data_IF_114147260020
#
_entry.id   IF_114147260020
#
_cell.length_a   1.000
_cell.length_b   1.000
_cell.length_c   1.000
_cell.angle_alpha   90.00
_cell.angle_beta   90.00
_cell.angle_gamma   90.00
#
_symmetry.space_group_name_H-M   'P 1'
#
loop_
_entity.id
_entity.type
_entity.pdbx_description
1 polymer ?
#
# COMPACT_ATOMS: atom_id res chain seq x y z
N UNK A 1 -49.19 -23.62 10.91
CA UNK A 1 -49.32 -22.86 10.69
C UNK A 1 -47.58 -22.97 11.00
N UNK A 2 -47.51 -23.23 12.34
CA UNK A 2 -46.14 -22.92 13.13
C UNK A 2 -44.82 -23.70 12.23
N UNK A 3 -45.17 -24.38 11.57
CA UNK A 3 -43.78 -24.84 10.61
C UNK A 3 -43.37 -23.63 9.33
N UNK A 4 -44.68 -22.77 8.77
CA UNK A 4 -44.22 -22.14 7.70
C UNK A 4 -43.91 -20.68 8.75
N UNK A 5 -43.73 -20.25 9.76
CA UNK A 5 -43.14 -19.30 10.88
C UNK A 5 -41.99 -19.65 11.34
N UNK A 6 -41.72 -20.95 11.69
CA UNK A 6 -40.35 -20.94 12.15
C UNK A 6 -39.62 -21.38 10.79
N UNK A 7 -39.94 -21.64 9.69
CA UNK A 7 -39.15 -21.52 8.29
C UNK A 7 -38.65 -19.96 8.36
N UNK A 8 -39.77 -19.14 8.13
CA UNK A 8 -39.56 -17.96 7.79
C UNK A 8 -38.63 -16.89 8.93
N UNK A 9 -38.94 -17.71 10.13
CA UNK A 9 -37.67 -17.40 10.93
C UNK A 9 -36.52 -17.82 10.99
N UNK A 10 -35.94 -19.02 10.58
CA UNK A 10 -35.19 -19.77 10.46
C UNK A 10 -34.12 -18.69 8.90
N UNK A 11 -35.51 -18.72 7.89
CA UNK A 11 -34.46 -17.77 6.88
C UNK A 11 -34.32 -16.31 7.12
N UNK A 12 -35.08 -15.56 7.85
CA UNK A 12 -34.84 -14.42 8.15
C UNK A 12 -33.09 -14.18 9.15
N UNK A 13 -33.16 -15.43 9.78
CA UNK A 13 -31.56 -15.50 10.30
C UNK A 13 -30.65 -15.55 9.83
N UNK A 14 -30.63 -16.75 8.81
CA UNK A 14 -30.10 -16.60 7.61
C UNK A 14 -29.52 -15.87 6.95
N UNK A 15 -30.81 -15.22 6.48
CA UNK A 15 -30.11 -13.76 5.48
C UNK A 15 -29.86 -12.75 6.45
N UNK A 16 -29.77 -12.33 7.48
CA UNK A 16 -29.18 -11.46 8.17
C UNK A 16 -27.81 -12.13 8.70
N UNK A 17 -27.63 -13.15 9.17
CA UNK A 17 -26.20 -14.31 9.43
C UNK A 17 -25.31 -13.66 7.83
N UNK A 18 -25.98 -13.97 7.17
CA UNK A 18 -25.21 -13.45 5.73
C UNK A 18 -24.91 -11.88 5.06
N UNK A 19 -25.79 -11.43 5.65
CA UNK A 19 -25.98 -9.86 5.19
C UNK A 19 -24.81 -9.21 5.64
N UNK A 20 -24.76 -9.48 7.60
CA UNK A 20 -23.39 -8.87 8.27
C UNK A 20 -21.95 -9.59 8.04
N UNK A 21 -22.12 -11.02 7.92
CA UNK A 21 -20.89 -11.59 7.04
C UNK A 21 -20.50 -11.06 6.00
N UNK A 22 -21.48 -10.40 4.69
CA UNK A 22 -21.16 -9.85 3.60
C UNK A 22 -20.48 -8.50 3.99
N UNK A 23 -21.27 -7.74 4.64
CA UNK A 23 -20.90 -6.24 5.62
C UNK A 23 -19.17 -6.65 6.00
N UNK A 24 -18.82 -7.42 6.88
CA UNK A 24 -17.91 -7.42 7.24
C UNK A 24 -16.78 -8.10 6.69
N UNK A 25 -16.75 -8.53 5.60
CA UNK A 25 -15.85 -8.65 4.58
C UNK A 25 -15.91 -7.90 3.31
N UNK A 26 -16.75 -6.90 3.06
CA UNK A 26 -16.48 -5.69 2.47
C UNK A 26 -15.73 -4.60 3.50
N UNK A 27 -16.10 -4.69 4.73
CA UNK A 27 -15.43 -3.70 5.58
C UNK A 27 -13.65 -3.96 5.78
N UNK A 28 -13.49 -5.25 5.70
CA UNK A 28 -12.71 -5.92 5.56
C UNK A 28 -11.67 -5.71 4.68
N UNK A 29 -12.40 -5.69 3.28
CA UNK A 29 -11.53 -5.33 1.98
C UNK A 29 -11.26 -3.73 1.77
N UNK A 30 -11.99 -2.91 2.28
CA UNK A 30 -12.21 -1.58 1.96
C UNK A 30 -10.71 -1.11 3.28
N UNK A 31 -10.75 -1.74 4.48
CA UNK A 31 -9.45 -1.63 4.90
C UNK A 31 -7.84 -1.83 4.37
N UNK A 32 -8.24 -2.90 4.26
CA UNK A 32 -6.99 -3.53 3.24
C UNK A 32 -6.72 -2.52 1.91
N UNK A 33 -7.83 -2.42 0.92
CA UNK A 33 -7.04 -1.54 0.12
C UNK A 33 -6.73 -0.58 0.56
N UNK A 34 -7.23 0.37 1.67
CA UNK A 34 -6.61 1.59 1.95
C UNK A 34 -5.27 1.24 2.80
N UNK A 35 -5.04 0.23 3.35
CA UNK A 35 -3.48 -0.07 3.85
C UNK A 35 -2.60 -0.36 2.58
N UNK A 36 -3.09 -0.74 1.92
CA UNK A 36 -1.79 -1.37 0.64
C UNK A 36 -1.95 -0.02 -0.16
N UNK A 37 -2.83 0.92 -0.37
CA UNK A 37 -2.54 2.58 -1.06
C UNK A 37 -1.92 2.89 0.13
N UNK A 38 -1.68 3.40 1.34
CA UNK A 38 -0.71 4.12 2.21
C UNK A 38 0.54 3.63 2.20
N UNK A 39 0.98 1.99 2.23
CA UNK A 39 1.79 1.78 2.12
C UNK A 39 2.98 2.19 1.32
N UNK A 40 2.13 1.49 -0.42
CA UNK A 40 2.64 1.92 -1.58
C UNK A 40 2.93 3.25 -2.12
N UNK A 41 1.96 4.71 -1.43
CA UNK A 41 2.17 5.55 -1.39
C UNK A 41 3.23 5.68 -0.51
N UNK A 42 3.36 5.51 0.65
CA UNK A 42 4.40 5.69 2.00
C UNK A 42 5.75 5.60 1.08
N UNK A 43 5.82 4.11 0.26
CA UNK A 43 7.48 3.84 -0.58
C UNK A 43 7.33 4.41 -1.59
N UNK A 44 6.49 4.64 -2.04
CA UNK A 44 6.47 6.19 -3.79
C UNK A 44 7.34 7.50 -2.78
N UNK A 45 6.78 7.64 -1.11
CA UNK A 45 7.45 9.20 -1.25
C UNK A 45 9.28 9.09 -1.42
N UNK A 46 9.42 8.32 -1.23
CA UNK A 46 11.19 7.98 -1.13
C UNK A 46 11.98 8.16 -2.14
N UNK A 47 13.25 8.91 -2.53
CA UNK A 47 13.63 8.94 -4.10
C UNK A 47 14.35 7.90 -3.67
N UNK A 48 14.37 6.69 -3.81
CA UNK A 48 15.09 5.50 -4.44
C UNK A 48 14.50 4.56 -5.46
N UNK A 49 15.31 3.54 -5.57
CA UNK A 49 14.73 2.33 -6.40
C UNK A 49 13.81 1.91 -6.20
N UNK A 50 13.43 1.57 -4.92
CA UNK A 50 11.61 1.03 -4.58
C UNK A 50 10.56 2.25 -4.68
N UNK A 51 10.87 3.37 -4.13
CA UNK A 51 10.14 4.12 -4.22
C UNK A 51 9.86 4.74 -5.48
N UNK A 52 10.54 4.45 -6.55
CA UNK A 52 10.16 4.90 -8.16
C UNK A 52 9.45 4.06 -8.82
N UNK A 53 9.67 2.62 -8.61
CA UNK A 53 9.19 1.58 -8.73
C UNK A 53 7.79 1.33 -8.48
N UNK A 54 7.54 1.85 -6.91
CA UNK A 54 6.13 1.93 -6.57
C UNK A 54 5.15 3.28 -7.10
N UNK A 55 6.03 4.35 -7.09
CA UNK A 55 5.37 5.71 -8.00
C UNK A 55 5.06 5.32 -9.31
N UNK A 56 5.49 4.87 -10.52
CA UNK A 56 5.49 4.17 -11.41
C UNK A 56 4.28 3.42 -11.93
N UNK A 57 4.55 2.11 -10.90
CA UNK A 57 3.10 1.54 -10.70
C UNK A 57 1.59 2.17 -10.43
N UNK A 58 1.91 3.56 -9.16
CA UNK A 58 0.42 4.17 -9.28
C UNK A 58 0.15 4.69 -10.31
N UNK A 59 1.23 5.66 -10.85
CA UNK A 59 0.57 6.13 -12.10
C UNK A 59 0.10 5.37 -13.22
N UNK A 60 0.53 3.96 -13.33
CA UNK A 60 -0.07 3.38 -14.21
C UNK A 60 -1.17 3.23 -13.58
N UNK A 61 -1.79 2.75 -12.76
CA UNK A 61 -2.92 2.75 -12.25
C UNK A 61 -3.93 3.38 -11.96
N UNK A 62 -3.43 5.28 -12.42
CA UNK A 62 -4.12 6.10 -13.07
C UNK A 62 -4.12 6.54 -11.36
N UNK A 63 -2.90 7.32 -10.63
CA UNK A 63 -3.11 7.79 -9.90
C UNK A 63 -2.38 9.49 -10.69
N UNK A 64 -2.80 10.54 -10.23
CA UNK A 64 -2.38 11.43 -10.11
C UNK A 64 -1.55 11.79 -8.89
N UNK A 65 -0.24 11.91 -8.54
CA UNK A 65 0.99 12.14 -8.00
C UNK A 65 1.77 13.57 -8.28
N UNK A 66 1.69 14.42 -6.83
CA UNK A 66 2.26 15.24 -6.98
C UNK A 66 3.48 15.13 -5.86
N UNK A 67 5.14 15.02 -6.54
CA UNK A 67 6.17 14.53 -5.29
C UNK A 67 6.54 16.41 -5.22
N UNK A 68 6.81 16.24 -3.66
CA UNK A 68 7.39 17.47 -3.22
C UNK A 68 8.37 17.15 -1.99
N UNK A 69 9.59 17.81 -2.38
CA UNK A 69 10.45 18.49 -1.49
C UNK A 69 10.20 19.74 -1.28
N UNK A 70 9.76 20.15 0.28
CA UNK A 70 10.25 21.58 0.35
C UNK A 70 11.72 21.93 1.76
N UNK A 71 12.30 22.37 1.70
CA UNK A 71 13.81 23.20 1.96
C UNK A 71 13.09 24.20 3.00
N UNK A 72 14.08 23.84 4.43
CA UNK A 72 14.28 25.18 5.17
C UNK A 72 15.46 25.47 5.62
N UNK A 73 16.02 26.11 6.46
CA UNK A 73 17.56 25.98 7.35
C UNK A 73 17.79 25.19 8.42
N UNK A 74 16.28 24.30 8.61
CA UNK A 74 16.18 23.14 9.85
C UNK A 74 15.92 21.88 9.16
N UNK A 75 14.95 21.95 8.61
CA UNK A 75 14.28 20.55 7.90
C UNK A 75 14.46 20.51 6.20
N UNK A 76 13.86 19.24 5.88
CA UNK A 76 13.97 19.08 4.53
C UNK A 76 12.55 18.14 4.29
N UNK A 77 11.28 18.76 4.30
CA UNK A 77 10.16 18.12 4.28
C UNK A 77 9.68 17.72 2.70
N UNK A 78 9.25 16.05 3.05
CA UNK A 78 9.47 15.53 1.67
C UNK A 78 7.82 14.86 1.70
N UNK A 79 7.11 14.75 0.81
CA UNK A 79 6.06 14.35 0.54
C UNK A 79 5.43 13.86 -0.56
N UNK A 80 4.26 13.35 -0.91
CA UNK A 80 3.15 12.64 -1.97
C UNK A 80 1.97 13.10 -2.13
N UNK A 81 1.85 13.88 -2.67
CA UNK A 81 -0.26 13.88 -2.69
C UNK A 81 -0.62 13.04 -3.87
N UNK A 82 -1.23 12.23 -4.09
CA UNK A 82 -1.54 11.24 -4.59
C UNK A 82 -3.47 11.53 -4.57
N UNK A 83 -4.18 12.23 -5.73
CA UNK A 83 -5.40 11.36 -6.10
C UNK A 83 -5.97 10.49 -7.30
N UNK A 84 -7.43 10.30 -7.11
CA UNK A 84 -7.97 9.43 -7.95
C UNK A 84 -8.99 9.54 -7.31
N UNK A 85 -10.32 9.55 -8.61
CA UNK A 85 -12.11 9.85 -7.94
C UNK A 85 -12.37 10.46 -6.59
N UNK A 86 -12.55 9.93 -5.49
CA UNK A 86 -12.70 10.34 -4.45
C UNK A 86 -11.72 10.35 -3.58
N UNK A 87 -10.56 9.38 -3.42
CA UNK A 87 -9.84 9.23 -2.82
C UNK A 87 -8.18 10.40 -2.82
N UNK A 88 -8.19 11.07 -1.46
CA UNK A 88 -6.66 11.81 -1.62
C UNK A 88 -5.83 11.72 -0.46
N UNK A 89 -4.82 11.09 -0.72
CA UNK A 89 -4.05 10.76 0.45
C UNK A 89 -2.59 11.95 -0.05
N UNK A 90 -2.22 12.01 1.28
CA UNK A 90 -0.78 12.64 1.90
C UNK A 90 0.44 11.48 2.08
N UNK A 91 1.04 10.99 1.57
CA UNK A 91 2.03 10.47 1.84
C UNK A 91 3.79 10.70 2.20
N UNK A 92 3.59 11.02 3.41
CA UNK A 92 4.83 11.53 4.69
C UNK A 92 5.93 10.45 4.72
N UNK A 93 7.56 11.17 4.35
CA UNK A 93 8.57 10.28 3.54
C UNK A 93 9.05 10.28 4.85
N UNK A 94 9.26 9.36 5.40
CA UNK A 94 10.07 9.09 6.47
C UNK A 94 11.57 9.64 6.32
N UNK A 95 12.35 9.50 7.90
CA UNK A 95 14.09 9.81 7.41
C UNK A 95 14.42 8.11 7.03
N UNK A 96 15.40 8.17 6.18
CA UNK A 96 16.22 7.11 5.57
C UNK A 96 17.44 6.52 6.45
N UNK A 97 17.02 6.96 7.87
CA UNK A 97 18.45 7.11 8.81
C UNK A 97 18.14 6.48 10.10
N UNK A 98 17.76 5.20 10.66
CA UNK A 98 17.23 4.51 12.15
C UNK A 98 18.48 5.50 13.15
N UNK A 99 19.63 5.75 12.89
CA UNK A 99 20.81 6.43 13.92
C UNK A 99 20.32 7.82 13.48
N UNK A 100 19.44 8.58 12.56
CA UNK A 100 19.20 9.91 12.64
C UNK A 100 17.67 10.22 13.48
N UNK A 101 17.44 8.96 13.59
CA UNK A 101 16.03 9.02 14.38
C UNK A 101 16.66 8.90 15.72
N UNK A 102 17.22 8.23 16.13
CA UNK A 102 18.16 7.74 17.36
C UNK A 102 18.56 9.05 18.13
N UNK A 103 19.68 9.84 16.99
CA UNK A 103 20.04 11.34 17.52
C UNK A 103 19.50 12.19 17.65
N UNK A 104 18.09 12.14 16.36
CA UNK A 104 17.31 13.58 16.31
C UNK A 104 16.45 13.30 17.09
N UNK A 105 15.87 11.67 17.89
CA UNK A 105 15.51 11.86 18.93
C UNK A 105 16.13 12.59 20.06
N UNK A 106 16.34 13.97 20.16
CA UNK A 106 16.42 14.73 21.08
C UNK A 106 14.85 15.03 21.56
N UNK A 107 15.00 13.81 23.27
CA UNK A 107 13.85 13.92 23.83
C UNK A 107 13.26 15.43 24.55
N UNK A 108 13.42 16.49 23.84
CA UNK A 108 13.00 17.82 24.19
C UNK A 108 11.02 17.27 23.79
N UNK A 109 10.50 17.52 24.96
CA UNK A 109 8.84 17.01 24.66
C UNK A 109 8.86 18.48 24.46
N UNK A 110 7.71 19.64 23.81
CA UNK A 110 6.73 20.76 23.80
C UNK A 110 5.47 20.54 23.83
N UNK A 111 4.95 21.56 24.62
CA UNK A 111 3.51 22.04 24.35
C UNK A 111 2.96 21.60 23.49
N UNK A 112 1.93 20.99 23.07
CA UNK A 112 1.06 20.72 22.58
C UNK A 112 0.85 22.25 21.06
N UNK A 113 0.13 22.97 21.93
CA UNK A 113 -0.42 23.99 21.92
C UNK A 113 0.74 25.17 22.99
N UNK A 114 1.55 25.30 21.87
CA UNK A 114 2.67 26.62 22.46
C UNK A 114 1.89 28.04 23.15
N UNK A 115 0.86 28.40 23.21
CA UNK A 115 -0.19 29.29 23.65
C UNK A 115 -0.71 28.98 24.92
N UNK A 116 -0.90 27.38 24.97
CA UNK A 116 -1.22 27.17 26.66
C UNK A 116 -1.08 27.03 27.85
N UNK A 117 -0.57 27.52 28.35
CA UNK A 117 0.46 27.14 29.58
C UNK A 117 -0.23 25.79 30.27
N UNK A 118 -1.53 26.00 30.68
CA UNK A 118 -2.15 25.16 30.81
C UNK A 118 -2.66 23.85 30.31
N UNK A 119 -2.27 23.23 29.17
CA UNK A 119 -1.92 22.36 28.20
C UNK A 119 -1.16 20.85 28.84
N UNK A 120 -1.53 19.49 29.17
CA UNK A 120 -0.82 18.81 30.22
C UNK A 120 -0.39 17.92 28.53
N UNK A 121 -1.16 18.25 27.43
CA UNK A 121 -0.37 17.57 26.16
C UNK A 121 1.01 17.78 25.40
N UNK A 122 2.03 17.05 25.37
CA UNK A 122 3.37 17.27 24.98
C UNK A 122 3.31 16.36 23.79
N UNK A 123 4.19 16.53 22.80
CA UNK A 123 4.70 16.23 21.93
C UNK A 123 6.41 16.07 21.96
N UNK A 124 6.50 15.73 20.46
CA UNK A 124 8.16 15.83 20.61
C UNK A 124 8.62 17.07 19.57
N UNK A 125 9.35 17.80 20.10
CA UNK A 125 9.58 18.86 19.46
C UNK A 125 10.22 19.00 17.71
N UNK A 126 10.82 18.07 17.65
CA UNK A 126 11.33 17.15 15.84
C UNK A 126 10.12 17.17 15.24
N UNK A 127 8.86 16.17 15.64
CA UNK A 127 7.65 16.08 15.01
C UNK A 127 6.83 17.51 14.60
N UNK A 128 6.87 17.90 15.88
CA UNK A 128 5.87 19.23 15.52
C UNK A 128 6.85 19.92 14.64
N UNK A 129 7.83 20.28 15.14
CA UNK A 129 8.76 21.31 13.58
C UNK A 129 8.45 20.90 12.13
N UNK A 130 8.19 19.48 12.35
CA UNK A 130 8.30 18.94 10.98
C UNK A 130 7.01 18.68 10.35
N UNK A 131 6.10 18.82 10.86
CA UNK A 131 4.40 18.67 10.98
C UNK A 131 3.99 19.92 10.38
N UNK A 132 4.71 21.41 11.27
CA UNK A 132 4.31 22.48 10.93
C UNK A 132 4.83 23.02 9.35
N UNK A 133 5.80 22.45 9.17
CA UNK A 133 6.63 22.70 8.11
C UNK A 133 6.07 21.85 6.78
N UNK A 134 5.09 20.39 7.27
CA UNK A 134 3.98 20.48 6.20
C UNK A 134 3.13 20.53 5.65
N UNK A 135 2.39 21.63 7.41
CA UNK A 135 1.31 21.80 6.66
C UNK A 135 1.59 22.99 6.05
N UNK A 136 2.12 24.02 6.24
CA UNK A 136 2.46 25.47 6.14
C UNK A 136 2.87 25.44 4.06
N UNK A 137 3.31 24.29 3.89
CA UNK A 137 4.27 24.41 2.79
C UNK A 137 3.30 25.07 1.41
N UNK A 138 3.40 25.96 1.10
CA UNK A 138 3.28 26.29 0.04
C UNK A 138 2.43 24.94 -1.03
N UNK A 139 1.23 25.43 -1.48
CA UNK A 139 0.67 25.00 -2.31
C UNK A 139 0.09 25.47 -3.48
N UNK A 140 -0.13 25.24 -4.48
CA UNK A 140 -0.78 26.33 -5.37
C UNK A 140 -1.49 27.10 -4.99
N UNK A 141 -0.56 28.24 -4.68
CA UNK A 141 -1.07 29.59 -3.92
C UNK A 141 -1.75 29.38 -2.67
N UNK A 142 -1.50 28.66 -1.67
CA UNK A 142 -2.38 28.26 -0.93
C UNK A 142 -1.03 27.71 0.32
N UNK A 143 -1.64 26.77 1.19
CA UNK A 143 -0.52 25.67 1.78
C UNK A 143 -1.47 24.54 1.71
N UNK A 144 -0.34 23.56 1.73
CA UNK A 144 -1.31 22.23 2.11
C UNK A 144 -1.78 21.84 2.79
N UNK A 145 -2.34 22.40 4.23
CA UNK A 145 -3.41 22.59 4.99
C UNK A 145 -4.56 23.10 4.67
N UNK A 146 -4.43 23.67 3.52
CA UNK A 146 -5.60 24.43 3.02
C UNK A 146 -6.35 23.34 1.81
N UNK A 147 -5.26 23.29 1.17
CA UNK A 147 -5.59 22.34 -0.09
C UNK A 147 -6.20 20.56 0.60
N UNK A 148 -5.81 19.82 1.80
CA UNK A 148 -6.77 19.17 2.43
C UNK A 148 -7.77 19.62 3.12
N UNK A 149 -8.00 20.87 3.53
CA UNK A 149 -9.21 21.41 3.99
C UNK A 149 -10.24 21.51 2.95
N UNK A 150 -9.70 21.79 1.88
CA UNK A 150 -10.71 22.03 0.32
C UNK A 150 -10.95 20.36 -0.17
N UNK A 151 -10.16 19.57 0.14
CA UNK A 151 -10.21 18.26 -0.92
C UNK A 151 -11.18 17.57 0.51
N UNK A 152 -10.98 17.77 1.68
CA UNK A 152 -11.50 16.67 2.75
C UNK A 152 -13.31 17.63 3.24
N UNK A 153 -13.67 18.21 2.35
CA UNK A 153 -15.24 19.06 2.16
C UNK A 153 -16.28 17.54 1.50
N UNK A 154 -15.03 17.23 0.58
CA UNK A 154 -16.23 16.19 -0.60
C UNK A 154 -14.94 15.12 -1.32
N UNK A 155 -14.24 14.71 -0.78
CA UNK A 155 -13.16 13.66 -0.92
C UNK A 155 -13.26 12.63 0.63
N UNK A 156 -12.40 11.72 0.29
CA UNK A 156 -11.82 10.71 1.32
C UNK A 156 -10.52 11.18 1.60
N UNK A 157 -9.94 11.84 2.50
CA UNK A 157 -8.39 12.50 3.22
C UNK A 157 -8.08 11.40 3.74
N UNK A 158 -6.77 10.93 3.15
CA UNK A 158 -5.64 9.81 4.24
C UNK A 158 -4.70 10.67 3.95
N UNK A 159 -4.37 10.63 5.67
CA UNK A 159 -2.80 10.78 5.92
C UNK A 159 -1.83 9.62 6.31
N UNK A 160 -0.78 9.30 5.48
CA UNK A 160 -0.18 7.97 5.81
C UNK A 160 1.56 8.19 5.82
N UNK A 161 2.17 7.72 6.58
CA UNK A 161 3.83 7.80 6.32
C UNK A 161 4.46 6.51 6.88
N UNK A 162 5.89 6.58 6.94
CA UNK A 162 6.57 5.35 7.47
C UNK A 162 7.41 6.07 8.35
N UNK A 163 7.64 5.30 9.48
CA UNK A 163 8.63 6.02 10.49
C UNK A 163 8.13 7.29 11.09
N UNK A 164 9.38 8.37 10.71
CA UNK A 164 9.13 9.11 11.56
C UNK A 164 8.15 10.13 10.43
N UNK A 165 7.76 10.07 9.13
CA UNK A 165 6.54 10.34 8.49
C UNK A 165 5.03 10.01 8.58
N UNK A 166 5.37 8.81 9.94
CA UNK A 166 3.89 7.96 10.48
C UNK A 166 3.39 8.74 11.21
N UNK A 167 4.27 9.54 12.20
CA UNK A 167 4.51 10.21 13.60
C UNK A 167 4.38 11.52 12.96
N UNK A 168 4.89 12.01 11.78
CA UNK A 168 4.18 13.70 11.16
C UNK A 168 2.87 13.62 11.00
N UNK A 169 2.31 12.34 10.26
CA UNK A 169 0.91 12.28 9.86
C UNK A 169 -0.02 12.04 11.41
N UNK A 170 0.00 11.58 11.82
CA UNK A 170 -0.36 11.57 13.10
C UNK A 170 -0.69 13.19 13.47
N UNK A 171 0.12 13.76 13.77
CA UNK A 171 0.22 14.52 14.60
C UNK A 171 -0.31 15.76 13.59
N UNK A 172 -0.38 15.70 12.14
CA UNK A 172 -1.03 16.55 11.30
C UNK A 172 -2.40 15.99 11.13
N UNK A 173 -3.06 14.82 11.58
CA UNK A 173 -4.25 14.73 12.04
C UNK A 173 -4.65 15.04 13.23
N UNK A 174 -4.22 15.12 14.15
CA UNK A 174 -4.39 15.49 15.33
C UNK A 174 -5.21 17.14 15.27
N UNK A 175 -3.54 17.70 14.43
CA UNK A 175 -4.02 19.48 13.84
C UNK A 175 -5.07 19.82 13.11
N UNK A 176 -5.39 19.20 12.34
CA UNK A 176 -6.32 19.50 11.38
C UNK A 176 -7.68 18.80 12.23
N UNK A 177 -8.30 17.70 12.98
CA UNK A 177 -9.26 17.63 13.59
C UNK A 177 -9.14 18.73 14.71
N UNK A 178 -8.05 19.78 15.35
CA UNK A 178 -8.54 20.88 16.35
C UNK A 178 -8.98 21.99 14.83
N UNK A 179 -8.76 21.88 13.85
CA UNK A 179 -9.41 22.87 13.21
C UNK A 179 -10.61 22.58 12.45
N UNK A 180 -11.51 21.27 12.79
CA UNK A 180 -12.98 21.45 12.32
C UNK A 180 -12.53 19.91 11.11
N UNK A 181 -11.75 19.09 11.08
CA UNK A 181 -11.66 17.88 10.04
C UNK A 181 -11.73 16.82 10.99
N UNK A 182 -12.77 16.63 11.50
CA UNK A 182 -12.60 15.09 12.34
C UNK A 182 -13.06 13.82 10.94
N UNK A 183 -13.15 13.55 9.82
CA UNK A 183 -12.73 13.03 8.88
C UNK A 183 -12.02 12.35 8.48
N UNK A 184 -10.42 13.09 8.92
CA UNK A 184 -9.23 12.12 8.12
C UNK A 184 -8.83 10.95 8.79
N UNK A 185 -8.43 9.98 8.04
CA UNK A 185 -8.19 9.08 8.02
C UNK A 185 -6.34 8.64 8.62
N UNK A 186 -5.91 7.93 8.88
CA UNK A 186 -4.75 7.93 8.92
C UNK A 186 -4.49 6.77 9.39
N UNK A 187 -3.29 6.55 8.06
CA UNK A 187 -2.60 4.65 8.37
C UNK A 187 -0.98 4.85 8.51
N UNK A 188 -0.36 4.50 9.47
CA UNK A 188 1.08 4.72 9.26
C UNK A 188 1.70 3.08 9.75
N UNK A 189 3.03 3.34 9.33
CA UNK A 189 3.81 1.99 9.25
C UNK A 189 5.07 2.42 10.12
N UNK A 190 5.42 1.42 11.03
CA UNK A 190 6.78 1.40 12.25
C UNK A 190 6.85 2.97 12.64
N UNK A 191 5.22 3.71 13.18
CA UNK A 191 5.75 4.95 13.60
C UNK A 191 5.77 5.13 15.08
N UNK A 192 6.61 6.06 15.00
CA UNK A 192 7.50 6.59 16.77
C UNK A 192 6.24 6.95 17.40
N UNK A 193 6.29 6.55 18.72
CA UNK A 193 5.35 7.39 19.73
C UNK A 193 5.73 9.08 19.52
N UNK A 194 4.51 9.77 19.64
CA UNK A 194 4.45 10.92 18.99
C UNK A 194 4.35 12.09 20.07
N UNK A 195 3.54 11.73 21.32
CA UNK A 195 3.19 12.77 22.47
C UNK A 195 3.30 11.84 23.76
N UNK A 196 2.63 12.11 24.77
CA UNK A 196 2.37 12.04 26.00
C UNK A 196 1.14 11.63 26.11
N UNK A 197 0.93 11.27 27.58
CA UNK A 197 -0.28 10.12 28.11
C UNK A 197 -1.53 11.02 27.69
N UNK A 198 -1.54 12.40 28.05
CA UNK A 198 -2.53 13.20 27.68
C UNK A 198 -2.79 13.84 26.54
N UNK A 199 -1.83 13.56 25.61
CA UNK A 199 -2.24 13.60 24.25
C UNK A 199 -2.44 12.46 23.75
N UNK A 200 -2.46 11.60 24.10
CA UNK A 200 -3.45 10.43 23.74
C UNK A 200 -4.41 10.13 24.00
N UNK A 201 -5.07 10.38 25.64
CA UNK A 201 -5.79 10.15 26.09
C UNK A 201 -6.66 11.12 25.33
N UNK A 202 -6.20 12.25 24.69
CA UNK A 202 -7.10 13.39 23.90
C UNK A 202 -7.47 12.79 22.33
N UNK A 203 -6.76 12.06 22.05
CA UNK A 203 -6.82 12.19 20.47
C UNK A 203 -7.01 10.66 19.55
N UNK A 204 -6.59 9.81 21.12
CA UNK A 204 -6.96 8.31 20.41
C UNK A 204 -8.39 7.99 20.11
N UNK A 205 -9.50 8.17 20.81
CA UNK A 205 -10.72 8.50 20.77
C UNK A 205 -11.13 9.08 19.59
N UNK A 206 -10.49 10.48 18.98
CA UNK A 206 -10.66 10.70 18.34
C UNK A 206 -10.40 11.05 17.23
N UNK A 207 -9.43 10.18 16.81
CA UNK A 207 -9.14 9.98 15.48
C UNK A 207 -9.55 8.85 14.57
N UNK A 208 -9.68 8.64 13.46
CA UNK A 208 -9.58 7.44 12.76
C UNK A 208 -7.91 7.12 12.32
N UNK A 209 -7.55 6.27 13.13
CA UNK A 209 -6.23 5.59 12.92
C UNK A 209 -5.82 4.05 12.98
N UNK A 210 -5.46 3.42 11.43
CA UNK A 210 -4.91 2.44 11.50
C UNK A 210 -3.12 2.29 11.48
N UNK A 211 -2.80 2.12 12.70
CA UNK A 211 -1.50 1.44 13.29
C UNK A 211 -0.64 0.32 13.17
N UNK A 212 -0.45 0.42 12.12
CA UNK A 212 0.41 -0.91 11.37
C UNK A 212 2.20 -0.99 11.96
N UNK A 213 2.25 -1.87 12.45
CA UNK A 213 3.41 -2.31 13.02
C UNK A 213 3.83 -4.38 12.49
N UNK A 214 5.14 -3.84 12.12
CA UNK A 214 5.80 -5.21 11.71
C UNK A 214 6.28 -6.28 13.15
N UNK A 215 6.04 -7.22 13.32
CA UNK A 215 6.55 -8.12 14.02
C UNK A 215 8.29 -8.39 13.58
N UNK A 216 8.95 -8.00 15.52
CA UNK A 216 10.48 -7.70 14.64
C UNK A 216 10.81 -6.79 14.26
N UNK A 217 10.07 -5.94 14.14
CA UNK A 217 10.69 -4.13 13.94
C UNK A 217 11.25 -4.08 15.12
N UNK A 218 12.53 -3.02 14.96
CA UNK A 218 13.45 -2.74 16.63
C UNK A 218 12.88 -1.47 17.02
N UNK A 219 11.99 -0.64 16.00
CA UNK A 219 11.57 0.91 16.36
C UNK A 219 10.65 0.78 17.33
N UNK A 220 9.60 -0.35 17.64
CA UNK A 220 8.69 -0.87 18.75
C UNK A 220 9.68 0.20 19.89
N UNK A 221 11.01 -0.78 20.05
CA UNK A 221 11.80 -0.50 20.83
C UNK A 221 12.36 0.36 21.59
N UNK A 222 12.55 1.61 20.44
CA UNK A 222 13.67 2.75 20.18
C UNK A 222 12.92 3.61 21.57
N UNK A 223 11.58 3.76 21.41
CA UNK A 223 11.06 4.64 22.10
C UNK A 223 10.07 4.45 23.04
N UNK A 224 9.33 3.00 23.10
CA UNK A 224 9.48 2.78 24.14
C UNK A 224 10.10 2.76 25.77
N UNK A 225 11.90 2.76 25.25
CA UNK A 225 12.83 2.77 26.04
C UNK A 225 13.19 4.15 27.01
N UNK A 226 12.17 5.20 26.95
CA UNK A 226 12.27 6.32 27.50
C UNK A 226 11.57 6.89 28.15
N UNK A 227 10.74 6.00 29.78
CA UNK A 227 10.38 5.77 30.27
C UNK A 227 9.54 6.99 30.92
N UNK A 228 8.19 7.06 30.19
CA UNK A 228 7.50 8.12 30.63
C UNK A 228 7.39 9.66 30.14
N UNK A 229 7.98 9.69 28.92
CA UNK A 229 7.68 10.93 27.84
C UNK A 229 7.01 10.71 26.96
N UNK A 230 7.05 9.47 26.15
CA UNK A 230 6.55 9.42 24.98
C UNK A 230 5.55 8.05 25.14
N UNK A 231 4.22 7.61 25.06
CA UNK A 231 3.43 6.59 24.45
C UNK A 231 2.95 6.40 23.41
N UNK A 232 2.62 4.92 22.63
CA UNK A 232 2.09 5.08 21.51
C UNK A 232 0.14 4.87 21.66
N UNK A 233 -0.48 5.14 20.89
CA UNK A 233 -1.91 4.91 21.10
C UNK A 233 -1.77 2.96 21.21
N UNK A 234 -2.70 3.07 22.05
CA UNK A 234 -2.63 1.59 22.34
C UNK A 234 -3.43 0.64 21.50
N UNK A 235 -4.51 0.65 20.62
CA UNK A 235 -4.21 -0.12 19.50
C UNK A 235 -3.40 0.27 18.38
N UNK A 236 -2.64 -1.34 17.84
CA UNK A 236 -2.28 -1.94 16.99
C UNK A 236 -2.68 -2.90 16.11
N UNK A 237 -2.52 -2.80 15.05
CA UNK A 237 -2.17 -4.41 14.38
C UNK A 237 -1.10 -4.45 13.78
N UNK A 238 -0.87 -5.62 14.02
CA UNK A 238 0.87 -6.34 14.18
C UNK A 238 0.48 -7.55 13.06
N UNK A 239 1.77 -7.36 11.89
CA UNK A 239 1.56 -7.95 10.77
C UNK A 239 2.85 -8.57 10.88
N UNK A 240 2.75 -10.11 10.17
CA UNK A 240 4.18 -10.86 10.12
C UNK A 240 4.85 -10.88 9.05
N UNK A 241 6.04 -10.38 8.69
CA UNK A 241 6.69 -10.52 7.15
C UNK A 241 7.08 -12.07 6.64
N UNK A 242 6.64 -12.06 5.46
CA UNK A 242 6.76 -13.21 4.30
C UNK A 242 8.07 -13.75 5.37
N UNK A 243 8.88 -14.93 4.83
CA UNK A 243 10.05 -15.51 4.92
C UNK A 243 11.01 -14.71 4.31
N UNK A 244 10.64 -14.38 3.05
CA UNK A 244 11.44 -14.38 1.63
C UNK A 244 11.67 -12.95 2.02
N UNK A 245 11.07 -11.97 3.02
CA UNK A 245 11.35 -10.30 3.18
C UNK A 245 11.50 -10.31 4.59
N UNK A 246 11.51 -10.86 5.50
CA UNK A 246 12.31 -10.48 6.79
C UNK A 246 13.44 -9.46 7.13
N UNK A 247 14.32 -9.64 5.90
CA UNK A 247 14.85 -8.77 6.52
C UNK A 247 14.81 -7.13 6.16
N UNK A 248 13.40 -6.81 5.37
CA UNK A 248 12.94 -5.35 5.71
C UNK A 248 12.07 -5.34 6.55
N UNK A 249 12.04 -5.91 8.23
CA UNK A 249 11.03 -5.79 9.10
C UNK A 249 10.88 -3.85 9.44
N UNK A 250 11.82 -3.52 9.05
CA UNK A 250 11.48 -2.13 9.24
C UNK A 250 11.59 -1.07 7.72
N UNK A 251 11.60 -1.68 6.56
CA UNK A 251 11.87 -0.78 5.56
C UNK A 251 10.52 -1.17 5.07
N UNK A 252 9.90 0.10 4.40
CA UNK A 252 8.65 0.58 4.24
C UNK A 252 8.44 -0.31 2.80
N UNK A 253 9.59 -1.24 1.93
CA UNK A 253 9.00 -2.23 1.25
C UNK A 253 8.73 -3.10 1.24
N UNK A 254 9.13 -3.55 2.69
CA UNK A 254 8.64 -5.07 3.64
C UNK A 254 6.73 -4.51 4.09
N UNK A 255 6.68 -3.44 4.69
CA UNK A 255 5.45 -3.34 4.75
C UNK A 255 4.64 -2.99 3.85
N UNK A 256 4.95 -2.50 2.32
CA UNK A 256 4.30 -2.84 1.15
C UNK A 256 3.88 -4.13 0.77
N UNK A 257 4.86 -4.84 0.54
CA UNK A 257 5.03 -6.60 0.66
C UNK A 257 3.66 -7.27 1.54
N UNK A 258 3.77 -6.42 2.89
CA UNK A 258 3.02 -7.55 4.03
C UNK A 258 1.69 -6.91 3.16
N UNK A 259 1.55 -5.73 2.96
CA UNK A 259 -0.25 -4.67 2.85
C UNK A 259 -0.80 -5.27 1.64
N UNK A 260 0.34 -5.68 0.61
CA UNK A 260 -0.51 -6.58 -1.09
C UNK A 260 -0.86 -7.27 -0.84
N UNK A 261 -0.14 -8.71 0.38
CA UNK A 261 -0.53 -9.58 0.47
C UNK A 261 -2.00 -9.83 1.10
N UNK A 262 -2.21 -9.01 2.26
CA UNK A 262 -3.32 -8.47 3.21
C UNK A 262 -4.42 -8.03 2.29
N UNK A 263 -4.31 -7.60 1.30
CA UNK A 263 -5.27 -6.69 0.43
C UNK A 263 -5.33 -8.07 -0.62
N UNK A 264 -4.54 -8.88 -1.43
CA UNK A 264 -4.90 -9.55 -2.00
C UNK A 264 -5.71 -10.91 -1.41
N UNK A 265 -5.66 -11.43 0.08
CA UNK A 265 -6.40 -12.17 0.97
C UNK A 265 -7.70 -11.69 1.27
N UNK A 266 -7.92 -10.48 1.69
CA UNK A 266 -9.09 -9.85 1.40
C UNK A 266 -9.90 -9.48 0.39
N UNK A 267 -9.43 -9.06 -0.51
CA UNK A 267 -10.34 -9.10 -1.90
C UNK A 267 -10.96 -10.75 -2.38
N UNK A 268 -9.49 -11.25 -2.78
CA UNK A 268 -9.85 -13.32 -2.32
C UNK A 268 -10.88 -13.46 -1.69
N UNK A 269 -11.39 -13.52 -0.17
CA UNK A 269 -12.56 -13.65 0.57
C UNK A 269 -13.84 -12.80 0.47
N UNK A 270 -13.68 -11.43 -0.37
CA UNK A 270 -14.63 -10.77 -0.39
C UNK A 270 -15.15 -11.13 -1.92
N UNK A 271 -14.57 -11.19 -2.88
CA UNK A 271 -14.93 -12.17 -4.03
C UNK A 271 -15.76 -13.07 -4.11
N UNK A 272 -15.11 -14.20 -3.35
CA UNK A 272 -15.83 -15.43 -3.18
C UNK A 272 -16.86 -15.19 -2.02
N UNK A 273 -17.14 -14.34 -1.28
CA UNK A 273 -18.75 -14.10 -0.81
C UNK A 273 -19.93 -13.51 -1.66
N UNK A 274 -18.89 -13.11 -2.90
CA UNK A 274 -20.15 -12.05 -3.89
C UNK A 274 -20.43 -13.27 -5.01
N UNK A 275 -19.58 -14.34 -5.08
CA UNK A 275 -19.73 -15.19 -6.03
C UNK A 275 -18.96 -14.40 -7.69
N UNK A 276 -18.87 -13.69 -7.69
CA UNK A 276 -17.97 -12.98 -9.00
C UNK A 276 -16.34 -12.07 -8.77
N UNK A 277 -15.87 -11.70 -9.28
CA UNK A 277 -14.94 -10.99 -8.81
C UNK A 277 -15.54 -9.50 -8.88
N UNK A 278 -14.67 -8.70 -8.07
CA UNK A 278 -15.03 -7.29 -7.95
C UNK A 278 -14.79 -6.46 -9.69
N UNK A 279 -15.46 -5.82 -10.03
CA UNK A 279 -15.07 -4.49 -10.85
C UNK A 279 -13.67 -3.73 -10.91
N UNK A 280 -12.82 -3.94 -11.73
CA UNK A 280 -11.32 -3.08 -11.81
C UNK A 280 -11.87 -1.60 -11.67
N UNK A 281 -11.19 -1.21 -10.96
CA UNK A 281 -10.75 0.43 -11.12
C UNK A 281 -10.26 1.24 -12.25
N UNK A 282 -10.49 0.54 -13.18
CA UNK A 282 -10.28 0.89 -14.64
C UNK A 282 -11.70 1.48 -15.75
N UNK A 283 -11.47 2.45 -16.35
CA UNK A 283 -12.24 2.61 -17.38
C UNK A 283 -11.14 1.52 -18.47
N UNK A 284 -12.37 0.64 -18.64
CA UNK A 284 -12.33 -0.29 -19.85
C UNK A 284 -11.98 0.23 -21.47
N UNK A 285 -11.12 0.37 -21.56
CA UNK A 285 -10.39 0.93 -23.24
C UNK A 285 -11.79 0.32 -24.14
N UNK A 286 -11.46 0.33 -25.07
CA UNK A 286 -12.72 -0.21 -26.03
C UNK A 286 -11.60 -1.30 -26.82
N UNK A 287 -11.91 -1.80 -27.53
CA UNK A 287 -11.62 -3.21 -28.30
C UNK A 287 -10.23 -3.02 -28.67
N UNK A 288 -8.95 -3.89 -28.88
CA UNK A 288 -8.96 -5.09 -29.13
C UNK A 288 -8.45 -6.08 -27.72
N UNK A 289 -9.15 -7.30 -27.67
CA UNK A 289 -8.60 -8.26 -26.08
C UNK A 289 -7.59 -8.94 -26.71
N UNK A 290 -6.67 -9.19 -25.48
CA UNK A 290 -5.19 -9.54 -25.40
C UNK A 290 -5.81 -11.36 -25.11
N UNK A 291 -5.06 -12.36 -25.65
CA UNK A 291 -4.95 -13.73 -24.69
C UNK A 291 -3.86 -13.82 -24.11
N UNK A 292 -3.60 -14.15 -22.58
CA UNK A 292 -3.05 -14.07 -22.16
C UNK A 292 -2.83 -15.49 -21.16
N UNK A 293 -1.28 -16.16 -21.11
CA UNK A 293 -1.33 -17.17 -20.49
C UNK A 293 -0.91 -17.33 -19.32
N UNK A 294 -1.60 -17.85 -18.36
CA UNK A 294 -0.70 -17.97 -16.85
C UNK A 294 0.86 -17.71 -16.48
N UNK A 295 0.98 -16.56 -15.77
CA UNK A 295 2.55 -16.66 -15.95
C UNK A 295 2.95 -17.83 -15.13
N UNK A 296 4.03 -17.87 -16.30
CA UNK A 296 5.03 -19.10 -15.66
C UNK A 296 5.99 -18.85 -14.72
N UNK A 297 6.06 -19.62 -13.94
CA UNK A 297 7.22 -18.95 -12.67
C UNK A 297 7.90 -20.59 -12.16
N UNK A 298 8.87 -20.00 -12.09
CA UNK A 298 10.39 -21.20 -11.54
C UNK A 298 11.38 -20.77 -10.90
N UNK A 299 10.74 -20.34 -9.90
CA UNK A 299 11.78 -19.65 -8.84
C UNK A 299 12.34 -20.78 -7.66
N UNK A 300 13.81 -20.12 -7.04
CA UNK A 300 13.63 -20.91 -5.74
C UNK A 300 12.73 -21.31 -4.62
N UNK A 301 13.26 -22.52 -3.97
CA UNK A 301 12.01 -22.67 -2.87
C UNK A 301 11.65 -21.97 -2.00
N UNK A 302 12.42 -20.53 -1.66
CA UNK A 302 12.43 -20.45 -0.36
C UNK A 302 10.61 -19.08 -0.80
N UNK A 303 10.83 -18.91 -2.37
CA UNK A 303 10.33 -17.71 -2.77
C UNK A 303 8.22 -18.62 -3.04
N UNK A 304 7.91 -20.12 -2.55
CA UNK A 304 7.07 -20.87 -2.71
C UNK A 304 5.85 -19.91 -2.46
N UNK A 305 5.81 -19.34 -1.08
CA UNK A 305 4.71 -18.97 -0.20
C UNK A 305 4.95 -17.66 -1.49
N UNK A 306 5.54 -17.19 -2.27
CA UNK A 306 5.10 -15.73 -2.76
C UNK A 306 4.69 -15.62 -4.08
N UNK A 307 4.77 -17.12 -5.01
CA UNK A 307 4.23 -17.58 -6.11
C UNK A 307 3.02 -16.87 -6.34
N UNK A 308 1.78 -17.31 -5.57
CA UNK A 308 0.51 -16.93 -5.31
C UNK A 308 0.29 -15.45 -5.76
N UNK A 309 0.86 -14.59 -4.57
CA UNK A 309 0.85 -13.00 -4.88
C UNK A 309 1.46 -12.74 -6.18
N UNK A 310 2.87 -13.69 -6.23
CA UNK A 310 3.71 -12.57 -8.07
C UNK A 310 2.54 -12.71 -9.13
N UNK A 311 1.82 -14.31 -9.17
CA UNK A 311 0.88 -14.17 -10.01
C UNK A 311 -0.28 -13.32 -9.64
N UNK A 312 -0.68 -12.89 -8.91
CA UNK A 312 -2.21 -11.98 -8.81
C UNK A 312 -1.72 -10.49 -8.93
N UNK A 313 -0.11 -10.27 -8.79
CA UNK A 313 0.28 -8.86 -8.94
C UNK A 313 0.21 -8.89 -10.27
N UNK A 314 1.17 -9.49 -11.27
CA UNK A 314 1.26 -9.69 -12.82
C UNK A 314 0.26 -8.87 -13.35
N UNK A 315 -1.27 -10.49 -13.13
CA UNK A 315 -2.20 -10.19 -13.07
C UNK A 315 -3.08 -9.11 -13.31
N UNK A 316 -2.91 -8.07 -11.89
CA UNK A 316 -3.33 -6.91 -11.71
C UNK A 316 -2.90 -6.24 -12.38
N UNK A 317 -1.88 -6.14 -12.75
CA UNK A 317 -0.70 -5.00 -13.52
C UNK A 317 -1.28 -4.58 -14.75
N UNK A 318 -1.47 -6.01 -15.23
CA UNK A 318 -1.62 -6.42 -16.98
C UNK A 318 -2.96 -5.77 -16.77
N UNK A 319 -4.40 -6.16 -16.35
CA UNK A 319 -5.46 -6.03 -15.98
C UNK A 319 -5.93 -3.84 -16.32
N UNK A 320 -3.97 -3.45 -15.93
CA UNK A 320 -4.67 -1.62 -16.54
C UNK A 320 -4.20 -1.62 -17.70
N UNK A 321 -3.63 -2.32 -18.27
CA UNK A 321 -2.73 -2.27 -19.15
C UNK A 321 -3.37 -2.32 -20.37
N UNK A 322 -4.35 -3.75 -20.25
CA UNK A 322 -4.78 -4.46 -21.11
C UNK A 322 -6.33 -4.92 -21.10
N UNK A 323 -6.75 -5.65 -21.94
CA UNK A 323 -7.82 -6.46 -21.79
C UNK A 323 -7.88 -7.64 -21.68
N UNK A 324 -7.33 -8.62 -20.81
CA UNK A 324 -6.35 -9.86 -20.85
C UNK A 324 -7.85 -10.71 -20.81
N UNK A 325 -8.09 -11.48 -21.88
CA UNK A 325 -8.50 -13.04 -21.48
C UNK A 325 -7.85 -13.98 -21.52
N UNK A 326 -8.21 -14.83 -20.02
CA UNK A 326 -7.42 -15.85 -19.79
C UNK A 326 -7.23 -16.96 -20.78
N UNK A 327 -6.08 -17.36 -20.76
CA UNK A 327 -5.61 -19.21 -21.45
C UNK A 327 -6.01 -19.88 -20.58
N UNK A 328 -5.77 -20.93 -20.53
CA UNK A 328 -4.94 -22.69 -19.63
C UNK A 328 -3.59 -22.93 -19.56
N UNK A 329 -3.22 -23.08 -18.71
CA UNK A 329 -1.58 -22.86 -19.16
C UNK A 329 -1.30 -24.64 -19.34
N UNK A 330 -2.22 -25.42 -19.37
CA UNK A 330 -1.99 -26.72 -19.89
C UNK A 330 -2.29 -27.18 -21.58
N UNK A 331 -2.38 -26.19 -22.06
CA UNK A 331 -2.81 -26.21 -23.38
C UNK A 331 -1.56 -25.43 -23.98
N UNK A 332 -0.89 -26.41 -25.31
CA UNK A 332 -0.10 -25.62 -26.20
C UNK A 332 -0.06 -24.23 -26.74
N UNK A 333 0.99 -23.49 -27.25
CA UNK A 333 0.80 -22.07 -27.62
C UNK A 333 0.08 -22.21 -29.15
N UNK A 334 -0.17 -23.86 -29.77
CA UNK A 334 -0.85 -23.76 -30.80
C UNK A 334 -1.84 -23.84 -30.27
N UNK A 335 -3.00 -24.67 -29.39
CA UNK A 335 -3.71 -24.59 -28.85
C UNK A 335 -4.75 -23.30 -28.53
N UNK A 336 -3.86 -22.45 -27.79
CA UNK A 336 -4.16 -21.16 -27.17
C UNK A 336 -4.08 -20.13 -28.02
N UNK A 337 -3.22 -20.03 -29.47
CA UNK A 337 -3.78 -19.20 -30.43
C UNK A 337 -4.70 -19.57 -31.26
N UNK A 338 -4.85 -21.28 -31.12
CA UNK A 338 -6.69 -21.65 -31.72
C UNK A 338 -8.25 -20.35 -31.23
N UNK A 339 -7.86 -20.98 -29.46
CA UNK A 339 -8.68 -20.59 -28.72
C UNK A 339 -8.88 -18.52 -28.61
N UNK A 340 -7.69 -17.97 -28.73
CA UNK A 340 -7.54 -16.24 -28.82
C UNK A 340 -8.02 -16.44 -30.33
N UNK A 341 -7.92 -16.80 -31.35
CA UNK A 341 -8.82 -16.74 -32.85
C UNK A 341 -9.94 -16.73 -32.32
N UNK A 342 -10.87 -18.23 -31.95
CA UNK A 342 -11.70 -18.20 -31.40
C UNK A 342 -12.58 -17.25 -30.24
N UNK A 343 -12.06 -16.59 -30.26
CA UNK A 343 -12.45 -15.14 -28.78
C UNK A 343 -11.90 -14.08 -29.44
N UNK A 344 -11.81 -13.47 -31.26
CA UNK A 344 -11.37 -12.71 -31.68
C UNK A 344 -10.29 -11.57 -31.15
N UNK A 345 -9.16 -12.38 -30.49
CA UNK A 345 -8.45 -11.79 -29.84
C UNK A 345 -7.24 -11.84 -30.94
N UNK A 346 -6.57 -10.44 -30.99
CA UNK A 346 -5.30 -9.87 -31.68
C UNK A 346 -3.64 -10.85 -31.45
N UNK A 347 -3.36 -11.02 -30.23
CA UNK A 347 -2.44 -11.52 -29.77
C UNK A 347 -2.52 -12.36 -28.69
N UNK A 348 -1.52 -13.43 -28.41
CA UNK A 348 -1.19 -14.35 -27.25
C UNK A 348 0.25 -13.75 -26.91
N UNK A 349 -0.03 -13.13 -25.17
CA UNK A 349 0.59 -13.20 -24.53
C UNK A 349 1.52 -13.85 -23.56
N UNK A 350 2.97 -14.94 -23.77
CA UNK A 350 3.25 -15.39 -23.08
C UNK A 350 4.52 -15.05 -22.24
N UNK A 351 3.93 -15.24 -20.57
CA UNK A 351 4.95 -14.49 -19.66
C UNK A 351 5.49 -15.66 -18.80
N UNK A 352 7.08 -15.35 -18.33
CA UNK A 352 7.57 -16.37 -17.31
C UNK A 352 8.27 -15.13 -16.76
N UNK A 353 8.39 -15.97 -15.59
CA UNK A 353 9.12 -14.99 -14.23
C UNK A 353 10.25 -16.79 -13.90
N UNK A 354 11.32 -16.38 -13.55
CA UNK A 354 12.47 -16.89 -13.14
C UNK A 354 13.12 -16.46 -12.35
N UNK A 355 13.82 -16.97 -10.88
CA UNK A 355 13.79 -16.49 -9.48
C UNK A 355 15.20 -17.33 -9.08
N UNK A 356 16.36 -16.73 -8.80
CA UNK A 356 17.19 -17.97 -8.34
C UNK A 356 18.25 -17.32 -7.37
N UNK A 357 18.04 -18.08 -6.52
CA UNK A 357 18.92 -17.14 -4.85
C UNK A 357 20.60 -16.97 -5.65
N UNK A 358 20.88 -15.86 -5.29
CA UNK A 358 22.14 -15.05 -5.60
C UNK A 358 22.89 -16.06 -4.60
N UNK A 359 23.93 -15.66 -5.01
CA UNK A 359 25.48 -16.98 -4.29
C UNK A 359 25.65 -16.77 -3.38
N UNK A 360 25.85 -16.77 -1.68
CA UNK A 360 25.98 -16.68 -0.53
C UNK A 360 25.00 -15.62 0.26
N UNK A 361 23.92 -15.52 -0.44
CA UNK A 361 22.75 -14.83 0.24
C UNK A 361 21.53 -15.52 1.02
N UNK A 362 21.39 -15.60 2.17
CA UNK A 362 20.03 -16.23 2.57
C UNK A 362 18.69 -15.59 2.10
N UNK A 363 18.77 -14.42 1.57
CA UNK A 363 17.15 -14.04 0.91
C UNK A 363 17.31 -12.74 -0.23
N UNK A 364 18.44 -12.91 -1.02
CA UNK A 364 18.53 -11.95 -1.85
C UNK A 364 18.66 -13.15 -3.00
N UNK A 365 18.00 -12.95 -4.15
CA UNK A 365 17.49 -13.04 -5.75
C UNK A 365 17.45 -12.63 -6.79
N UNK A 366 18.10 -13.32 -8.05
CA UNK A 366 18.36 -12.76 -8.94
C UNK A 366 16.89 -13.07 -10.12
N UNK A 367 16.26 -12.04 -10.06
CA UNK A 367 14.78 -12.27 -10.68
C UNK A 367 14.85 -12.15 -12.28
N UNK A 368 14.02 -13.04 -13.02
CA UNK A 368 14.41 -12.70 -14.77
C UNK A 368 12.67 -13.00 -14.92
N UNK A 369 12.15 -11.75 -15.46
CA UNK A 369 10.43 -11.65 -16.35
C UNK A 369 11.13 -11.21 -17.68
N UNK A 370 10.45 -12.26 -18.28
CA UNK A 370 10.45 -12.29 -20.06
C UNK A 370 8.85 -12.17 -20.03
N UNK A 371 8.67 -11.43 -21.56
CA UNK A 371 7.40 -11.72 -22.21
C UNK A 371 7.79 -12.05 -23.62
N UNK A 372 7.03 -12.97 -24.58
CA UNK A 372 6.69 -13.09 -25.72
C UNK A 372 5.24 -12.28 -26.24
N UNK A 373 5.39 -11.89 -27.61
CA UNK A 373 3.97 -11.26 -28.09
C UNK A 373 3.80 -12.43 -29.28
N UNK A 374 2.75 -12.99 -29.29
CA UNK A 374 2.36 -13.89 -30.79
C UNK A 374 1.28 -13.62 -31.24
N UNK A 375 1.72 -13.24 -32.56
CA UNK A 375 0.30 -12.89 -33.69
C UNK A 375 -0.62 -13.86 -34.09
N UNK A 376 -2.07 -13.43 -33.47
CA UNK A 376 -2.73 -15.00 -33.64
C UNK A 376 -3.24 -15.23 -34.75
N UNK A 377 -2.72 -14.47 -35.73
CA UNK A 377 -3.11 -15.50 -37.41
C UNK A 377 -2.18 -16.21 -37.92
N UNK A 378 -0.50 -15.27 -37.96
CA UNK A 378 0.52 -16.60 -38.64
C UNK A 378 1.14 -17.34 -37.55
N UNK A 379 0.38 -17.00 -36.22
CA UNK A 379 1.52 -17.50 -34.97
C UNK A 379 3.21 -17.57 -34.51
N UNK A 380 3.37 -16.03 -35.54
CA UNK A 380 4.59 -15.63 -35.39
C UNK A 380 4.89 -14.92 -34.21
N UNK A 381 6.00 -14.82 -33.32
CA UNK A 381 6.57 -14.06 -32.32
C UNK A 381 6.29 -12.41 -33.36
N UNK A 382 6.17 -11.59 -32.48
CA UNK A 382 5.89 -9.87 -32.90
C UNK A 382 7.17 -9.61 -32.40
N UNK A 383 7.13 -9.56 -30.90
CA UNK A 383 7.86 -9.35 -29.71
C UNK A 383 8.54 -9.76 -28.61
N UNK A 384 9.37 -9.68 -28.21
CA UNK A 384 10.18 -10.25 -27.16
C UNK A 384 10.63 -9.26 -26.11
N UNK A 385 10.57 -9.28 -24.30
CA UNK A 385 11.06 -8.57 -23.99
C UNK A 385 11.51 -9.61 -22.70
N UNK A 386 13.19 -8.82 -22.39
CA UNK A 386 13.60 -9.71 -21.09
C UNK A 386 14.41 -8.87 -19.98
N UNK A 387 13.80 -8.96 -19.08
CA UNK A 387 14.61 -7.87 -17.67
C UNK A 387 14.67 -8.99 -16.77
N UNK A 388 15.93 -8.54 -16.12
CA UNK A 388 17.08 -9.09 -15.01
C UNK A 388 16.77 -8.15 -13.74
N UNK A 389 16.42 -8.46 -12.49
CA UNK A 389 16.75 -7.83 -11.44
C UNK A 389 17.26 -8.40 -10.63
N UNK A 390 17.73 -7.86 -9.39
CA UNK A 390 18.42 -8.21 -7.97
C UNK A 390 17.30 -7.50 -7.18
N UNK A 391 17.28 -8.50 -6.21
CA UNK A 391 16.12 -7.89 -4.77
C UNK A 391 17.11 -7.33 -3.70
N UNK A 392 18.01 -7.07 -4.09
CA UNK A 392 18.85 -6.62 -2.76
C UNK A 392 17.90 -5.14 -2.00
N UNK A 393 17.07 -4.41 -2.78
CA UNK A 393 16.51 -3.85 -1.85
C UNK A 393 14.84 -3.58 -2.15
N UNK A 394 14.58 -4.45 -3.13
CA UNK A 394 13.25 -4.58 -3.12
C UNK A 394 12.70 -6.05 -2.59
N UNK A 395 11.28 -6.40 -2.55
CA UNK A 395 10.64 -7.54 -2.22
C UNK A 395 10.99 -7.95 -3.95
N UNK A 396 10.64 -9.35 -3.68
CA UNK A 396 10.54 -10.18 -4.84
C UNK A 396 9.52 -9.72 -5.60
N UNK A 397 8.37 -9.83 -4.91
CA UNK A 397 7.10 -9.12 -5.65
C UNK A 397 6.85 -7.62 -6.26
N UNK A 398 7.83 -6.87 -5.89
CA UNK A 398 7.93 -5.20 -6.14
C UNK A 398 8.95 -5.54 -7.48
N UNK A 399 10.46 -6.14 -7.47
CA UNK A 399 11.15 -6.28 -8.46
C UNK A 399 10.51 -6.76 -9.49
N UNK A 400 9.63 -8.30 -9.88
CA UNK A 400 8.70 -8.41 -10.86
C UNK A 400 7.58 -7.16 -11.28
N UNK A 401 7.42 -6.69 -10.22
CA UNK A 401 6.37 -5.25 -11.24
C UNK A 401 6.98 -4.23 -11.46
N UNK A 402 7.97 -4.20 -11.16
CA UNK A 402 9.21 -3.18 -12.20
C UNK A 402 9.90 -3.58 -13.41
N UNK A 403 9.84 -4.61 -13.41
CA UNK A 403 10.24 -5.61 -14.95
C UNK A 403 9.02 -5.26 -15.67
N UNK A 404 7.58 -5.96 -15.24
CA UNK A 404 6.81 -6.07 -15.66
C UNK A 404 6.11 -5.09 -16.20
N UNK A 405 6.53 -3.87 -15.64
CA UNK A 405 6.05 -2.68 -16.03
C UNK A 405 7.03 -1.89 -16.74
N UNK A 406 8.46 -2.48 -17.23
CA UNK A 406 8.98 -1.56 -18.34
C UNK A 406 8.52 -2.74 -19.90
N UNK A 407 8.20 -3.91 -19.65
CA UNK A 407 7.78 -4.73 -20.83
C UNK A 407 6.92 -3.71 -21.22
#
# INVERSE_FOLDING_TARGET
MLGKKVFILSLCFVLTALSVLASSLQEGYEQARREVLSAWLSMASYDDKPGEAARQELIRRGWDIDYRIQKDDKSESKFSLARKGRDTFVAVTGTESLADVKSDLNLHSIPYKERDTGDLRKVHAGFSYYTTSLLDTPYKGTTLKQALKADAASQNVTLTGHSLGGAAALLAAARLYDEGLPQIQVVTFGAPAVGNSAFNETYEPLLHVDRIVMAGDPVKGILQTVDGTYSQFSKETVWDSAPSVQRFAHDIVGYADAALRHYYDAKGAYESSLGHPLAADVARAAEPSVWVLPLAVTVDTALSGDVPYMRQAADNQLAYRLHPLYGVSEKSLAENLKAARDKGCEAVLVRRLTGKRAKDKDYDFVMTYEEVWYDVQSGAARSAFSMTMNTEKMTPILALLAMAGTA
#
